data_IF_215118343747
#
_entry.id   IF_215118343747
#
_cell.length_a   1.000
_cell.length_b   1.000
_cell.length_c   1.000
_cell.angle_alpha   90.00
_cell.angle_beta   90.00
_cell.angle_gamma   90.00
#
_symmetry.space_group_name_H-M   'P 1'
#
loop_
_entity.id
_entity.type
_entity.pdbx_description
1 polymer ?
#
# COMPACT_ATOMS: atom_id res chain seq x y z
N UNK A 1 9.94 -22.83 5.90
CA UNK A 1 10.68 -22.38 5.28
C UNK A 1 10.23 -23.53 3.83
N UNK A 2 10.05 -22.85 3.23
CA UNK A 2 9.61 -23.19 1.74
C UNK A 2 11.01 -23.64 0.49
N UNK A 3 11.30 -24.80 -0.22
CA UNK A 3 12.33 -25.16 -0.84
C UNK A 3 11.98 -24.72 -2.26
N UNK A 4 10.54 -25.12 -2.93
CA UNK A 4 10.25 -25.04 -4.04
C UNK A 4 9.88 -24.40 -4.86
N UNK A 5 9.85 -22.22 -4.03
CA UNK A 5 9.80 -21.42 -5.23
C UNK A 5 11.05 -20.84 -5.56
N UNK A 6 11.21 -20.72 -6.71
CA UNK A 6 11.98 -19.96 -7.06
C UNK A 6 11.71 -18.20 -7.64
N UNK A 7 10.62 -18.00 -8.42
CA UNK A 7 10.15 -17.59 -8.62
C UNK A 7 8.47 -16.54 -8.00
N UNK A 8 8.08 -15.32 -7.67
CA UNK A 8 7.02 -14.64 -7.31
C UNK A 8 6.71 -13.29 -8.16
N UNK A 9 5.51 -13.96 -8.57
CA UNK A 9 4.96 -12.44 -9.69
C UNK A 9 4.01 -12.47 -8.53
N UNK A 10 3.92 -11.24 -7.76
CA UNK A 10 2.88 -10.61 -6.91
C UNK A 10 2.01 -9.40 -8.12
N UNK A 11 1.14 -9.83 -9.17
CA UNK A 11 -0.18 -9.25 -9.49
C UNK A 11 -1.17 -8.41 -8.95
N UNK A 12 -1.47 -9.43 -7.89
CA UNK A 12 -2.73 -9.09 -6.98
C UNK A 12 -2.97 -7.82 -6.22
N UNK A 13 -3.84 -6.66 -6.46
CA UNK A 13 -4.03 -5.44 -6.50
C UNK A 13 -5.82 -4.89 -6.53
N UNK A 14 -6.01 -3.99 -6.10
CA UNK A 14 -6.84 -3.23 -6.47
C UNK A 14 -6.65 -2.32 -6.83
N UNK A 15 -7.32 -1.85 -8.51
CA UNK A 15 -7.09 -0.55 -9.33
C UNK A 15 -8.03 -0.05 -9.26
N UNK A 16 -9.22 0.18 -8.74
CA UNK A 16 -10.49 0.66 -8.18
C UNK A 16 -10.16 2.48 -7.76
N UNK A 17 -9.98 3.34 -8.36
CA UNK A 17 -9.23 4.58 -7.71
C UNK A 17 -10.32 5.10 -7.05
N UNK A 18 -11.61 4.73 -7.20
CA UNK A 18 -12.89 5.07 -5.88
C UNK A 18 -13.23 3.57 -4.98
N UNK A 19 -11.92 3.07 -4.52
CA UNK A 19 -11.86 2.28 -3.50
C UNK A 19 -12.36 2.67 -2.54
N UNK A 20 -12.86 1.72 -1.27
CA UNK A 20 -12.52 2.22 -0.02
C UNK A 20 -10.64 1.74 0.79
N UNK A 21 -10.29 3.41 1.35
CA UNK A 21 -8.51 3.71 1.53
C UNK A 21 -8.35 2.44 2.44
N UNK A 22 -9.37 1.94 3.48
CA UNK A 22 -9.50 0.32 4.08
C UNK A 22 -8.95 -0.59 3.38
N UNK A 23 -9.51 -0.67 1.90
CA UNK A 23 -9.79 -2.06 1.38
C UNK A 23 -8.07 -1.73 0.06
N UNK A 24 -8.03 -0.65 -0.29
CA UNK A 24 -7.01 -0.27 -1.12
C UNK A 24 -5.59 -0.60 -0.18
N UNK A 25 -5.63 0.06 1.06
CA UNK A 25 -4.43 0.19 1.84
C UNK A 25 -3.83 -1.56 2.35
N UNK A 26 -5.14 -2.44 2.78
CA UNK A 26 -5.12 -3.54 2.62
C UNK A 26 -4.66 -4.47 1.78
N UNK A 27 -5.03 -4.48 0.53
CA UNK A 27 -5.03 -5.49 -0.76
C UNK A 27 -3.55 -4.48 -1.31
N UNK A 28 -2.78 -3.57 -1.68
CA UNK A 28 -2.15 -2.95 -2.16
C UNK A 28 -0.73 -2.38 -1.33
N UNK A 29 -0.95 -2.18 -0.38
CA UNK A 29 -0.03 -2.45 0.75
C UNK A 29 0.24 -3.35 1.44
N UNK A 30 -0.30 -3.61 2.88
CA UNK A 30 -0.30 -4.90 3.67
C UNK A 30 -0.07 -6.09 2.61
N UNK A 31 -1.11 -6.41 1.73
CA UNK A 31 -0.66 -7.55 1.20
C UNK A 31 0.44 -7.62 0.18
N UNK A 32 1.20 -6.73 -0.06
CA UNK A 32 2.55 -6.74 -0.58
C UNK A 32 3.75 -6.88 0.54
N UNK A 33 3.49 -6.23 1.90
CA UNK A 33 4.36 -6.52 2.82
C UNK A 33 4.27 -7.87 3.69
N UNK A 34 2.97 -8.91 3.37
CA UNK A 34 2.53 -10.25 3.33
C UNK A 34 3.23 -11.16 2.39
N UNK A 35 3.10 -11.27 1.27
CA UNK A 35 4.01 -11.53 0.17
C UNK A 35 5.25 -11.11 0.03
N UNK A 36 6.29 -10.11 0.58
CA UNK A 36 7.65 -9.96 0.99
C UNK A 36 7.93 -11.04 2.37
N UNK A 37 7.12 -11.22 3.36
CA UNK A 37 7.69 -11.96 4.74
C UNK A 37 7.39 -13.37 4.27
N UNK A 38 6.52 -13.95 3.12
CA UNK A 38 6.45 -15.10 2.58
C UNK A 38 7.88 -15.57 1.78
N UNK A 39 7.94 -14.67 1.09
CA UNK A 39 9.19 -14.16 0.24
C UNK A 39 10.70 -14.42 0.99
N UNK A 40 10.83 -13.50 1.84
CA UNK A 40 11.65 -14.17 2.91
C UNK A 40 11.85 -15.33 4.01
N UNK A 41 10.63 -16.14 3.54
CA UNK A 41 10.73 -17.74 4.07
C UNK A 41 10.76 -18.57 2.70
N UNK A 42 11.42 -18.67 1.64
CA UNK A 42 11.45 -18.78 0.63
C UNK A 42 12.92 -19.52 0.34
N UNK A 43 13.49 -20.55 0.64
CA UNK A 43 15.10 -20.71 0.53
C UNK A 43 15.68 -20.55 -1.17
N UNK A 44 14.82 -20.93 -2.14
CA UNK A 44 15.52 -20.73 -3.28
C UNK A 44 14.66 -19.23 -4.18
N UNK A 45 14.11 -19.06 -3.41
CA UNK A 45 13.42 -17.91 -3.92
C UNK A 45 14.42 -16.56 -4.84
N UNK A 46 14.69 -16.81 -6.52
CA UNK A 46 15.63 -15.89 -7.38
C UNK A 46 15.06 -14.48 -7.95
N UNK A 47 13.55 -14.54 -7.88
CA UNK A 47 12.99 -13.34 -8.87
C UNK A 47 11.77 -12.89 -7.65
N UNK A 48 11.58 -11.73 -6.99
CA UNK A 48 10.44 -11.32 -7.12
C UNK A 48 9.89 -10.08 -7.71
N UNK A 49 8.88 -10.09 -8.51
CA UNK A 49 8.26 -9.17 -9.69
C UNK A 49 6.76 -8.77 -8.88
N UNK A 50 6.97 -7.84 -8.79
CA UNK A 50 6.00 -6.96 -8.08
C UNK A 50 5.34 -6.16 -9.38
N UNK A 51 3.74 -6.21 -9.59
CA UNK A 51 3.36 -5.60 -10.72
C UNK A 51 3.03 -4.03 -10.04
N UNK A 52 3.29 -3.06 -10.12
CA UNK A 52 2.95 -1.11 -10.19
C UNK A 52 2.22 -0.91 -11.10
N UNK A 53 2.14 0.53 -10.67
CA UNK A 53 1.66 1.64 -11.64
C UNK A 53 1.98 2.54 -12.20
N UNK A 54 2.58 2.96 -13.52
CA UNK A 54 3.07 4.44 -13.33
C UNK A 54 2.41 5.70 -12.85
N UNK A 55 0.92 5.81 -12.15
CA UNK A 55 0.52 6.80 -11.48
C UNK A 55 1.00 7.25 -10.16
N UNK A 56 1.88 6.32 -9.98
CA UNK A 56 2.74 6.78 -8.78
C UNK A 56 3.60 7.38 -9.07
N UNK A 57 3.64 8.57 -9.75
CA UNK A 57 4.64 9.09 -10.36
C UNK A 57 3.90 10.42 -10.09
N UNK A 58 2.73 10.76 -9.80
CA UNK A 58 2.07 11.93 -9.64
C UNK A 58 1.65 12.80 -10.31
N UNK A 59 2.85 14.19 -9.73
CA UNK A 59 2.65 15.36 -10.47
C UNK A 59 3.95 15.55 -11.40
N UNK A 60 4.59 14.52 -11.42
CA UNK A 60 5.64 14.85 -13.05
C UNK A 60 4.92 14.19 -14.22
N UNK A 61 5.27 15.20 -15.45
CA UNK A 61 5.31 15.54 -16.47
C UNK A 61 6.16 15.25 -17.78
N UNK A 62 5.87 14.71 -18.87
CA UNK A 62 6.88 14.88 -19.30
C UNK A 62 7.72 13.36 -19.62
N UNK A 63 8.91 13.03 -20.20
CA UNK A 63 9.44 11.92 -20.47
C UNK A 63 9.73 11.56 -18.68
N UNK A 64 9.70 10.92 -18.01
CA UNK A 64 9.94 10.01 -16.81
C UNK A 64 11.18 8.87 -16.83
N UNK A 65 12.36 9.15 -16.78
CA UNK A 65 12.49 8.19 -17.07
C UNK A 65 12.64 7.26 -15.28
N UNK A 66 12.86 5.75 -15.23
CA UNK A 66 13.00 5.09 -14.30
C UNK A 66 14.04 6.11 -13.37
N UNK A 67 13.76 5.95 -11.97
CA UNK A 67 15.08 6.01 -10.93
C UNK A 67 14.80 5.46 -9.84
N UNK A 68 15.87 4.66 -9.76
CA UNK A 68 16.34 4.19 -8.71
C UNK A 68 16.91 4.49 -7.28
N UNK A 69 17.17 5.60 -7.25
CA UNK A 69 17.54 6.67 -6.29
C UNK A 69 16.29 6.32 -4.96
N UNK A 70 14.95 6.29 -5.15
CA UNK A 70 14.20 6.26 -4.46
C UNK A 70 14.68 5.13 -3.20
N UNK A 71 14.58 3.99 -3.79
CA UNK A 71 15.07 2.64 -3.16
C UNK A 71 16.74 3.06 -2.01
N UNK A 72 17.29 3.91 -2.15
CA UNK A 72 18.84 4.26 -1.32
C UNK A 72 18.12 5.24 -0.80
N UNK A 73 16.87 5.65 -0.57
CA UNK A 73 16.58 6.85 0.32
C UNK A 73 15.51 6.02 1.73
N UNK A 74 14.84 5.53 1.17
CA UNK A 74 13.81 4.31 2.09
C UNK A 74 14.32 3.26 2.97
N UNK A 75 16.04 2.85 3.03
CA UNK A 75 16.93 2.34 3.96
C UNK A 75 17.04 3.15 5.18
N UNK A 76 17.23 4.75 5.05
CA UNK A 76 17.27 5.40 6.38
C UNK A 76 16.17 5.87 7.29
N UNK A 77 15.05 5.77 6.40
CA UNK A 77 14.04 6.35 7.29
C UNK A 77 13.34 5.04 8.09
N UNK A 78 13.49 3.68 8.00
CA UNK A 78 12.63 2.54 8.47
C UNK A 78 13.09 2.25 9.77
N UNK A 79 13.87 2.82 10.23
CA UNK A 79 14.55 2.56 11.63
C UNK A 79 13.45 3.62 12.38
N UNK A 80 13.22 5.05 12.21
CA UNK A 80 12.15 5.48 13.16
C UNK A 80 10.96 5.76 13.25
N UNK A 81 10.01 4.56 12.68
CA UNK A 81 8.66 4.61 12.08
C UNK A 81 7.72 3.40 11.59
N UNK A 82 6.87 2.80 12.61
CA UNK A 82 6.12 1.76 12.12
C UNK A 82 5.55 2.36 11.42
N UNK A 83 5.08 2.38 9.96
CA UNK A 83 4.07 2.45 9.28
C UNK A 83 2.67 1.95 9.62
N UNK A 84 3.46 0.39 9.47
CA UNK A 84 1.63 -0.37 9.50
C UNK A 84 1.05 0.36 10.72
N UNK A 85 1.85 0.05 12.11
CA UNK A 85 0.81 0.36 13.24
C UNK A 85 0.30 2.05 12.67
N UNK A 86 0.44 3.13 12.56
CA UNK A 86 0.10 3.97 12.41
C UNK A 86 -1.15 4.35 11.48
N UNK A 87 -0.40 3.38 10.07
CA UNK A 87 -1.32 3.81 8.84
C UNK A 87 -2.95 2.84 9.09
N UNK A 88 -2.37 1.83 9.77
CA UNK A 88 -4.00 1.01 10.58
C UNK A 88 -4.60 1.74 11.75
N UNK A 89 -3.78 2.23 12.68
CA UNK A 89 -4.56 3.38 13.70
C UNK A 89 -5.64 4.68 13.22
N UNK A 90 -4.73 5.43 12.25
CA UNK A 90 -5.41 6.05 11.53
C UNK A 90 -6.41 5.68 10.80
N UNK A 91 -6.88 4.68 10.57
CA UNK A 91 -7.95 3.77 9.44
C UNK A 91 -9.05 3.85 10.42
N UNK A 92 -8.62 2.64 11.69
CA UNK A 92 -9.00 2.21 12.91
C UNK A 92 -10.11 3.61 13.42
N UNK A 93 -9.02 4.74 14.13
CA UNK A 93 -9.91 6.00 13.96
C UNK A 93 -10.93 6.24 13.58
N UNK A 94 -10.63 6.79 12.17
CA UNK A 94 -11.41 7.61 11.36
C UNK A 94 -12.37 6.28 10.91
N UNK A 95 -12.46 5.39 11.19
CA UNK A 95 -13.51 4.16 11.30
C UNK A 95 -14.68 4.04 12.15
N UNK A 96 -13.70 4.34 13.49
CA UNK A 96 -14.92 4.57 15.06
C UNK A 96 -15.21 6.07 14.89
N UNK A 97 -14.89 6.95 14.64
CA UNK A 97 -15.43 8.10 14.29
C UNK A 97 -16.51 8.11 13.36
N UNK A 98 -16.67 7.82 12.60
CA UNK A 98 -17.77 7.25 11.48
C UNK A 98 -19.04 6.56 11.87
N UNK A 99 -18.79 5.17 12.53
CA UNK A 99 -19.67 4.52 13.36
C UNK A 99 -20.06 5.54 14.83
N UNK A 100 -19.70 6.28 15.35
CA UNK A 100 -20.23 6.88 16.50
C UNK A 100 -21.33 8.04 15.88
N UNK A 101 -20.96 8.80 14.46
CA UNK A 101 -22.09 9.58 14.07
C UNK A 101 -23.33 9.03 13.17
N UNK A 102 -23.83 7.39 13.67
CA UNK A 102 -24.78 6.40 12.78
C UNK A 102 -24.33 6.70 11.27
N UNK A 103 -23.61 7.03 10.72
CA UNK A 103 -22.99 7.39 9.20
C UNK A 103 -24.06 5.71 8.37
N UNK A 104 -24.29 6.44 7.27
CA UNK A 104 -24.82 5.41 6.22
C UNK A 104 -23.78 4.86 5.79
N UNK A 105 -24.26 3.56 5.13
CA UNK A 105 -23.28 2.66 4.12
C UNK A 105 -22.32 3.79 3.20
N UNK A 106 -23.36 4.53 2.69
CA UNK A 106 -23.08 5.39 1.48
C UNK A 106 -21.79 6.40 2.17
N UNK A 107 -22.55 7.46 3.15
CA UNK A 107 -21.35 8.16 3.55
C UNK A 107 -20.39 7.34 4.41
N UNK A 108 -20.42 6.29 4.37
CA UNK A 108 -19.14 5.37 4.87
C UNK A 108 -18.12 5.32 3.83
N UNK A 109 -18.61 4.96 2.57
CA UNK A 109 -17.83 4.64 1.36
C UNK A 109 -17.25 5.75 1.33
N UNK A 110 -17.78 6.64 0.67
CA UNK A 110 -17.27 8.06 0.16
C UNK A 110 -16.25 8.83 1.37
N UNK A 111 -15.81 8.75 2.72
CA UNK A 111 -15.60 9.24 3.65
C UNK A 111 -14.66 8.78 3.74
N UNK A 112 -14.74 6.98 3.00
CA UNK A 112 -13.08 5.64 3.59
C UNK A 112 -12.43 6.30 1.63
N UNK A 113 -12.96 7.11 0.70
CA UNK A 113 -12.69 7.24 -0.54
C UNK A 113 -11.96 8.75 -0.13
N UNK A 114 -12.26 9.57 0.52
CA UNK A 114 -11.85 10.79 0.96
C UNK A 114 -10.34 10.80 1.64
N UNK A 115 -10.66 10.01 2.54
CA UNK A 115 -9.07 9.32 2.91
C UNK A 115 -7.73 9.30 2.14
N UNK A 116 -8.28 8.50 1.58
CA UNK A 116 -7.34 8.11 0.14
C UNK A 116 -6.69 9.40 -0.64
N UNK A 117 -7.91 10.08 -0.67
CA UNK A 117 -7.42 11.84 -1.50
C UNK A 117 -6.31 12.09 -0.42
N UNK A 118 -7.31 12.40 0.82
CA UNK A 118 -6.19 12.88 1.98
C UNK A 118 -4.66 12.41 2.15
N UNK A 119 -4.55 11.03 1.93
CA UNK A 119 -3.10 10.85 2.12
C UNK A 119 -2.55 11.09 0.63
N UNK A 120 -2.91 11.18 -0.15
CA UNK A 120 -2.38 10.93 -1.56
C UNK A 120 -1.99 12.93 -1.74
N UNK A 121 -2.07 13.61 -0.96
CA UNK A 121 -1.99 15.32 -1.07
C UNK A 121 -1.13 15.80 0.18
N UNK A 122 -0.57 14.48 0.85
CA UNK A 122 -0.13 14.63 1.98
C UNK A 122 1.77 13.91 1.94
N UNK A 123 1.99 12.88 1.20
CA UNK A 123 2.93 12.67 0.51
C UNK A 123 3.24 13.14 -1.28
#
# INVERSE_FOLDING_TARGET
MYNGIEIILNSAGTTNFDERYDIALSVNTFGVQHVLSFAKKCLKLEILLHVSTAYVCVWRAGLILEDSSCMDEMEKEITKFDFNVQEKNLVEEKLNELKAQDATKRSYYHHNEGIGIERFFEH
#
